data_IF_460748661493
#
_entry.id   IF_460748661493
#
_cell.length_a   1.000
_cell.length_b   1.000
_cell.length_c   1.000
_cell.angle_alpha   90.00
_cell.angle_beta   90.00
_cell.angle_gamma   90.00
#
_symmetry.space_group_name_H-M   'P 1'
#
loop_
_entity.id
_entity.type
_entity.pdbx_description
1 polymer ?
#
# COMPACT_ATOMS: atom_id res chain seq x y z
N UNK A 1 -20.51 -30.80 23.62
CA UNK A 1 -19.48 -30.41 22.26
C UNK A 1 -17.73 -30.36 22.22
N UNK A 2 -17.31 -31.46 21.53
CA UNK A 2 -16.21 -31.73 21.52
C UNK A 2 -15.57 -30.80 21.05
N UNK A 3 -14.12 -30.06 21.61
CA UNK A 3 -13.37 -29.36 21.24
C UNK A 3 -12.76 -29.15 20.17
N UNK A 4 -12.48 -30.24 19.62
CA UNK A 4 -12.29 -30.27 18.16
C UNK A 4 -12.99 -29.43 17.39
N UNK A 5 -14.19 -29.34 17.48
CA UNK A 5 -15.33 -29.22 16.79
C UNK A 5 -15.49 -27.73 16.65
N UNK A 6 -15.51 -27.38 18.27
CA UNK A 6 -15.46 -25.84 17.91
C UNK A 6 -14.32 -25.11 17.44
N UNK A 7 -12.97 -25.83 17.55
CA UNK A 7 -11.72 -25.53 16.76
C UNK A 7 -12.36 -25.18 15.34
N UNK A 8 -12.34 -26.51 14.90
CA UNK A 8 -12.94 -25.85 13.50
C UNK A 8 -13.74 -25.46 12.73
N UNK A 9 -15.05 -25.22 13.75
CA UNK A 9 -15.89 -23.72 13.05
C UNK A 9 -15.47 -22.53 13.42
N UNK A 10 -14.83 -22.56 14.52
CA UNK A 10 -14.11 -21.26 14.51
C UNK A 10 -13.28 -20.76 13.72
N UNK A 11 -12.40 -21.51 12.89
CA UNK A 11 -11.13 -21.61 11.33
C UNK A 11 -11.93 -20.83 10.67
N UNK A 12 -13.24 -21.94 10.46
CA UNK A 12 -14.19 -21.76 9.38
C UNK A 12 -14.86 -20.52 9.07
N UNK A 13 -14.88 -19.82 10.18
CA UNK A 13 -15.58 -18.83 10.11
C UNK A 13 -14.95 -17.06 9.97
N UNK A 14 -13.90 -17.59 10.81
CA UNK A 14 -12.46 -16.65 10.50
C UNK A 14 -12.09 -16.57 8.91
N UNK A 15 -12.12 -17.73 8.35
CA UNK A 15 -11.91 -17.86 6.85
C UNK A 15 -12.79 -16.61 6.16
N UNK A 16 -13.53 -17.24 6.43
CA UNK A 16 -15.25 -16.80 5.64
C UNK A 16 -15.05 -15.40 5.88
N UNK A 17 -14.93 -14.57 7.15
CA UNK A 17 -14.69 -13.09 7.82
C UNK A 17 -13.97 -12.19 6.67
N UNK A 18 -12.55 -12.92 7.06
CA UNK A 18 -11.28 -12.26 6.04
C UNK A 18 -11.68 -12.51 4.42
N UNK A 19 -11.83 -13.63 3.70
CA UNK A 19 -12.24 -13.44 2.38
C UNK A 19 -13.09 -12.44 2.18
N UNK A 20 -14.29 -11.85 2.85
CA UNK A 20 -15.32 -11.29 2.11
C UNK A 20 -14.63 -9.78 2.72
N UNK A 21 -14.15 -9.54 3.57
CA UNK A 21 -13.48 -8.33 4.32
C UNK A 21 -12.41 -7.96 3.12
N UNK A 22 -11.88 -8.97 3.04
CA UNK A 22 -10.09 -8.48 2.39
C UNK A 22 -10.18 -7.38 1.10
N UNK A 23 -11.43 -8.00 -0.32
CA UNK A 23 -11.33 -7.27 -1.48
C UNK A 23 -12.14 -5.61 -0.99
N UNK A 24 -12.85 -5.64 -0.02
CA UNK A 24 -12.92 -4.60 0.56
C UNK A 24 -12.43 -3.42 1.14
N UNK A 25 -11.24 -4.11 2.07
CA UNK A 25 -9.63 -3.32 2.35
C UNK A 25 -9.28 -2.70 1.62
N UNK A 26 -9.25 -4.12 0.35
CA UNK A 26 -7.73 -3.82 -0.88
C UNK A 26 -8.31 -2.30 -1.68
N UNK A 27 -9.89 -2.55 -2.14
CA UNK A 27 -10.36 -1.16 -3.14
C UNK A 27 -10.27 0.07 -2.46
N UNK A 28 -10.20 -0.10 -1.03
CA UNK A 28 -10.42 0.96 0.13
C UNK A 28 -8.79 1.80 0.15
N UNK A 29 -7.71 0.93 0.25
CA UNK A 29 -6.25 0.93 0.30
C UNK A 29 -6.00 1.97 -0.84
N UNK A 30 -6.57 1.06 -2.73
CA UNK A 30 -5.79 2.01 -3.55
C UNK A 30 -6.92 3.52 -3.53
N UNK A 31 -8.17 3.19 -3.09
CA UNK A 31 -8.60 4.56 -2.75
C UNK A 31 -7.45 5.54 -2.37
N UNK A 32 -7.21 4.97 -0.99
CA UNK A 32 -6.90 6.39 -0.14
C UNK A 32 -5.21 6.83 -0.73
N UNK A 33 -4.55 5.61 -1.72
CA UNK A 33 -2.63 5.60 -2.28
C UNK A 33 -3.33 6.78 -3.44
N UNK A 34 -4.71 6.71 -4.40
CA UNK A 34 -4.72 7.28 -5.49
C UNK A 34 -5.16 8.74 -4.82
N UNK A 35 -5.75 9.08 -4.15
CA UNK A 35 -6.70 10.10 -3.76
C UNK A 35 -5.66 10.73 -2.72
N UNK A 36 -4.73 10.44 -1.99
CA UNK A 36 -3.93 10.64 -0.95
C UNK A 36 -3.61 12.36 -0.35
N UNK A 37 -3.65 12.74 -2.08
CA UNK A 37 -3.54 14.72 -2.18
C UNK A 37 -4.38 15.52 -2.05
N UNK A 38 -6.01 14.29 -1.71
CA UNK A 38 -7.01 15.29 -2.24
C UNK A 38 -8.01 14.92 -0.79
N UNK A 39 -7.48 14.01 0.39
CA UNK A 39 -8.57 13.67 1.50
C UNK A 39 -7.13 13.67 2.25
N UNK A 40 -7.94 13.59 3.78
CA UNK A 40 -7.24 13.44 5.03
C UNK A 40 -6.59 12.20 5.09
N UNK A 41 -5.95 11.28 4.29
CA UNK A 41 -5.58 10.29 4.29
C UNK A 41 -4.23 10.06 3.18
N UNK A 42 -3.25 9.43 2.98
CA UNK A 42 -2.28 9.61 2.61
C UNK A 42 -1.27 8.52 2.01
N UNK A 43 -0.91 8.32 0.70
CA UNK A 43 -0.17 7.34 0.64
C UNK A 43 0.58 6.20 1.64
N UNK A 44 0.74 7.11 2.76
CA UNK A 44 1.24 6.63 4.02
C UNK A 44 0.64 5.60 4.61
N UNK A 45 -0.24 6.22 4.65
CA UNK A 45 -2.09 5.93 5.43
C UNK A 45 -2.67 4.37 4.78
N UNK A 46 -2.72 4.72 3.36
CA UNK A 46 -2.89 3.52 2.42
C UNK A 46 -2.08 2.14 2.79
N UNK A 47 -0.38 2.91 2.64
CA UNK A 47 0.46 1.64 2.70
C UNK A 47 0.46 1.26 4.04
N UNK A 48 -0.01 1.53 5.17
CA UNK A 48 -0.08 0.99 6.98
C UNK A 48 -1.37 -0.06 6.91
N UNK A 49 -2.34 0.26 6.35
CA UNK A 49 -3.46 -0.47 6.14
C UNK A 49 -3.32 -2.01 5.29
N UNK A 50 -2.46 -1.83 4.28
CA UNK A 50 -1.73 -3.00 3.41
C UNK A 50 -1.34 -4.49 4.52
N UNK A 51 -0.82 -3.93 5.64
CA UNK A 51 -0.40 -4.30 6.97
C UNK A 51 -1.73 -5.60 7.63
N UNK A 52 -2.96 -4.38 7.80
CA UNK A 52 -3.77 -5.01 8.33
C UNK A 52 -4.52 -5.93 7.08
N UNK A 53 -4.63 -5.95 5.78
CA UNK A 53 -5.08 -6.98 5.12
C UNK A 53 -3.96 -8.25 5.09
N UNK A 54 -1.97 -7.97 5.28
CA UNK A 54 -1.39 -8.70 5.38
C UNK A 54 -1.65 -10.12 6.62
N UNK A 55 -2.28 -9.01 7.88
CA UNK A 55 -2.46 -9.69 9.43
C UNK A 55 -4.07 -10.55 8.62
N UNK A 56 -4.74 -10.41 8.30
CA UNK A 56 -6.49 -10.37 7.76
C UNK A 56 -5.96 -12.46 7.33
N UNK A 57 -4.75 -11.97 6.26
CA UNK A 57 -4.56 -13.27 5.52
C UNK A 57 -3.86 -14.19 6.38
N UNK A 58 -3.21 -13.50 7.01
CA UNK A 58 -2.69 -14.57 8.17
C UNK A 58 -2.90 -15.27 9.14
N UNK A 59 -4.19 -14.52 9.62
CA UNK A 59 -4.98 -14.88 10.58
C UNK A 59 -6.15 -16.00 9.95
N UNK A 60 -6.66 -15.70 8.43
CA UNK A 60 -7.41 -16.25 7.61
C UNK A 60 -6.93 -17.61 7.28
N UNK A 61 -5.62 -17.54 6.46
CA UNK A 61 -5.35 -18.68 5.73
C UNK A 61 -4.14 -19.27 6.24
N UNK A 62 -3.83 -18.70 7.68
CA UNK A 62 -2.00 -19.02 8.33
C UNK A 62 -0.93 -18.94 7.63
N UNK A 63 0.44 -19.32 8.04
CA UNK A 63 1.37 -18.73 7.59
C UNK A 63 2.17 -18.80 6.14
N UNK A 64 1.41 -20.14 5.61
CA UNK A 64 2.47 -20.48 4.02
C UNK A 64 1.44 -20.00 3.31
N UNK A 65 0.10 -19.47 3.21
CA UNK A 65 -0.41 -18.96 2.44
C UNK A 65 -0.04 -17.52 2.91
N UNK A 66 0.23 -17.20 3.28
CA UNK A 66 1.07 -15.41 3.37
C UNK A 66 1.90 -15.75 2.82
N UNK A 67 3.02 -16.03 3.22
CA UNK A 67 4.44 -16.06 2.73
C UNK A 67 4.80 -15.98 1.36
N UNK A 68 3.45 -17.51 0.45
CA UNK A 68 2.96 -17.42 -0.83
C UNK A 68 2.69 -16.20 -1.59
N UNK A 69 2.18 -15.60 -1.09
CA UNK A 69 1.18 -14.71 -1.60
C UNK A 69 2.14 -13.07 -1.52
N UNK A 70 3.00 -13.02 -0.77
CA UNK A 70 4.04 -11.89 -0.61
C UNK A 70 5.40 -11.94 -1.08
N UNK A 71 5.83 -13.03 -1.27
CA UNK A 71 7.09 -13.48 -2.15
C UNK A 71 8.41 -12.25 -1.59
N UNK A 72 8.88 -12.45 -0.58
CA UNK A 72 9.79 -11.85 -0.08
C UNK A 72 11.00 -11.09 -1.02
N UNK A 73 11.51 -12.00 -1.45
CA UNK A 73 12.67 -11.61 -3.19
C UNK A 73 11.76 -10.39 -3.62
N UNK A 74 10.52 -10.53 -4.21
CA UNK A 74 9.55 -9.42 -4.80
C UNK A 74 9.59 -8.05 -4.16
N UNK A 75 9.28 -8.46 -3.00
CA UNK A 75 9.01 -7.03 -2.35
C UNK A 75 10.49 -6.48 -1.81
N UNK A 76 11.62 -7.33 -1.52
CA UNK A 76 12.64 -6.60 -1.34
C UNK A 76 13.48 -5.61 -2.21
N UNK A 77 13.51 -6.55 -3.60
CA UNK A 77 14.18 -5.31 -5.14
C UNK A 77 13.06 -4.82 -5.18
N UNK A 78 11.44 -4.28 -5.20
CA UNK A 78 10.73 -3.71 -5.91
C UNK A 78 11.07 -2.48 -4.52
N UNK A 79 11.20 -2.34 -3.49
CA UNK A 79 11.02 -1.17 -2.17
C UNK A 79 12.63 -0.51 -2.72
N UNK A 80 13.66 -1.31 -3.27
CA UNK A 80 14.82 -0.57 -3.70
C UNK A 80 14.76 0.57 -5.13
N UNK A 81 13.56 -0.52 -5.85
CA UNK A 81 13.57 0.59 -7.17
C UNK A 81 12.19 1.57 -6.87
N UNK A 82 11.67 1.69 -5.91
CA UNK A 82 10.83 2.75 -5.26
C UNK A 82 11.66 4.00 -4.86
N UNK A 83 12.22 3.34 -4.09
CA UNK A 83 13.43 4.27 -3.55
C UNK A 83 14.00 5.11 -4.45
N UNK A 84 14.73 4.46 -5.68
CA UNK A 84 15.10 5.42 -6.48
C UNK A 84 14.04 6.27 -7.58
N UNK A 85 13.32 5.51 -8.04
CA UNK A 85 12.11 6.28 -8.51
C UNK A 85 11.44 7.68 -7.96
N UNK A 86 12.11 7.74 -6.62
CA UNK A 86 11.23 8.58 -5.63
C UNK A 86 12.21 10.10 -5.79
N UNK A 87 13.70 9.62 -5.85
CA UNK A 87 14.70 10.36 -6.08
C UNK A 87 15.00 10.71 -7.04
N UNK A 88 14.83 10.37 -8.32
CA UNK A 88 14.63 10.80 -9.75
C UNK A 88 13.27 11.78 -9.79
N UNK A 89 11.90 11.37 -8.99
CA UNK A 89 10.94 12.74 -9.12
C UNK A 89 11.60 14.05 -8.20
N UNK A 90 12.04 13.81 -7.17
CA UNK A 90 12.64 14.58 -6.39
C UNK A 90 13.28 15.29 -7.47
N UNK A 91 14.56 15.43 -8.34
CA UNK A 91 15.76 15.38 -9.05
C UNK A 91 14.90 16.28 -9.67
N UNK A 92 13.26 15.69 -10.65
CA UNK A 92 13.08 16.44 -11.90
C UNK A 92 12.72 17.52 -11.42
N UNK A 93 12.60 18.34 -9.78
CA UNK A 93 12.23 19.63 -9.72
C UNK A 93 13.54 20.36 -9.66
N UNK A 94 14.98 19.78 -9.29
CA UNK A 94 15.99 20.55 -9.60
C UNK A 94 16.85 20.80 -11.30
N UNK A 95 16.11 19.61 -12.16
CA UNK A 95 15.91 20.22 -13.34
C UNK A 95 14.86 21.14 -14.14
N UNK A 96 14.00 21.05 -13.70
CA UNK A 96 13.31 21.45 -14.70
C UNK A 96 12.22 23.01 -13.63
N UNK A 97 12.99 23.49 -12.60
CA UNK A 97 12.52 24.30 -11.56
C UNK A 97 13.94 25.04 -10.81
N UNK A 98 15.03 24.18 -10.73
CA UNK A 98 15.93 24.62 -10.12
C UNK A 98 16.14 24.43 -8.23
N UNK A 99 14.92 24.46 -8.20
CA UNK A 99 14.73 23.77 -6.78
C UNK A 99 14.65 22.26 -6.53
N UNK A 100 14.94 21.91 -5.04
CA UNK A 100 14.87 19.96 -4.83
C UNK A 100 13.15 19.88 -4.42
N UNK A 101 12.73 19.09 -4.80
CA UNK A 101 11.08 18.57 -4.57
C UNK A 101 10.33 19.57 -5.03
N UNK A 102 10.41 20.53 -5.93
CA UNK A 102 9.41 21.29 -6.37
C UNK A 102 8.55 21.06 -7.41
N UNK A 103 7.47 21.31 -7.30
CA UNK A 103 5.97 20.77 -8.21
C UNK A 103 6.41 21.12 -9.85
N UNK A 104 6.90 20.16 -10.35
CA UNK A 104 7.25 20.57 -11.92
C UNK A 104 5.40 20.69 -12.80
N UNK A 105 4.75 20.37 -12.11
CA UNK A 105 3.50 20.07 -12.95
C UNK A 105 2.21 20.41 -12.46
N UNK A 106 2.14 21.95 -11.50
CA UNK A 106 1.51 22.49 -10.84
C UNK A 106 0.38 22.87 -11.64
N UNK A 107 0.31 23.54 -12.69
CA UNK A 107 -0.43 23.74 -13.58
C UNK A 107 -1.07 22.71 -14.36
N UNK A 108 -0.95 21.28 -14.59
CA UNK A 108 -1.83 20.35 -15.30
C UNK A 108 -2.75 20.03 -14.40
N UNK A 109 -4.16 20.25 -15.02
CA UNK A 109 -5.47 19.35 -14.07
C UNK A 109 -6.26 20.45 -13.62
N UNK A 110 -7.48 20.45 -13.12
CA UNK A 110 -8.20 21.41 -12.50
C UNK A 110 -8.45 20.77 -10.95
N UNK A 111 -8.82 21.58 -10.16
CA UNK A 111 -8.73 21.26 -8.96
C UNK A 111 -9.78 20.17 -8.62
N UNK A 112 -9.53 18.77 -8.10
CA UNK A 112 -10.10 18.03 -7.85
C UNK A 112 -9.74 17.09 -8.51
N UNK A 113 -9.13 17.03 -9.49
CA UNK A 113 -8.43 15.99 -10.83
C UNK A 113 -7.17 15.26 -9.94
N UNK A 114 -7.80 13.68 -9.74
CA UNK A 114 -6.42 12.86 -9.97
C UNK A 114 -4.96 13.51 -10.32
N UNK A 115 -4.86 14.55 -11.23
CA UNK A 115 -3.51 14.74 -11.57
C UNK A 115 -3.37 16.26 -11.47
N UNK A 116 -4.33 17.40 -10.22
CA UNK A 116 -4.62 17.88 -10.03
C UNK A 116 -3.36 18.99 -9.58
N UNK A 117 -2.35 18.10 -8.63
CA UNK A 117 -1.07 18.64 -7.94
C UNK A 117 -0.06 18.18 -8.17
N UNK A 118 0.04 17.53 -9.74
CA UNK A 118 0.95 17.35 -10.13
C UNK A 118 2.21 16.07 -9.74
N UNK A 119 3.40 16.55 -9.48
CA UNK A 119 4.38 16.29 -9.03
C UNK A 119 3.95 15.25 -7.70
N UNK A 120 3.56 16.26 -6.79
CA UNK A 120 3.31 15.85 -5.43
C UNK A 120 2.17 14.15 -5.51
N UNK A 121 0.99 13.94 -6.40
CA UNK A 121 0.28 12.59 -6.42
C UNK A 121 1.38 11.67 -7.02
N UNK A 122 2.60 12.16 -7.95
CA UNK A 122 3.38 10.63 -7.74
C UNK A 122 4.16 10.41 -6.66
N UNK A 123 5.04 11.21 -6.04
CA UNK A 123 5.27 11.32 -5.23
C UNK A 123 4.72 10.55 -3.48
N UNK A 124 3.12 10.90 -3.54
CA UNK A 124 2.32 9.86 -2.56
C UNK A 124 1.97 8.69 -3.26
N UNK A 125 2.00 8.68 -3.99
CA UNK A 125 2.10 7.03 -4.79
C UNK A 125 3.28 6.06 -4.95
N UNK A 126 4.43 7.08 -5.07
CA UNK A 126 5.47 5.91 -4.84
C UNK A 126 5.85 6.16 -3.35
N UNK A 127 5.18 6.76 -2.22
CA UNK A 127 5.42 6.39 -0.80
C UNK A 127 4.30 5.60 -0.35
N UNK A 128 3.24 5.37 -1.19
CA UNK A 128 2.20 4.22 -0.39
C UNK A 128 2.60 3.13 -1.00
N UNK A 129 3.20 2.97 -2.17
CA UNK A 129 3.41 1.71 -2.37
C UNK A 129 5.02 1.21 -1.68
N UNK A 130 5.82 2.18 -1.43
CA UNK A 130 7.30 1.93 -0.85
C UNK A 130 6.99 1.46 0.78
N UNK A 131 5.70 2.31 1.42
CA UNK A 131 4.95 1.79 2.90
C UNK A 131 4.75 0.18 2.77
N UNK A 132 4.20 -0.20 2.02
CA UNK A 132 3.50 -1.30 1.46
C UNK A 132 4.42 -2.49 1.05
N UNK A 133 5.24 -1.74 0.33
CA UNK A 133 6.89 -3.28 0.22
C UNK A 133 7.34 -3.52 1.60
N UNK A 134 7.61 -2.21 2.07
CA UNK A 134 8.51 -2.22 3.34
C UNK A 134 8.18 -2.76 4.39
N UNK A 135 6.83 -2.34 5.37
CA UNK A 135 5.90 -3.15 6.19
C UNK A 135 6.06 -4.15 5.52
N UNK A 136 5.55 -4.95 4.69
CA UNK A 136 5.41 -6.31 4.00
C UNK A 136 6.49 -6.71 4.42
N UNK A 137 7.94 -6.46 3.89
CA UNK A 137 8.86 -7.17 4.65
C UNK A 137 9.23 -7.48 5.81
N UNK A 138 8.52 -6.17 6.77
CA UNK A 138 8.78 -6.44 8.15
C UNK A 138 7.99 -7.29 8.99
N UNK A 139 6.33 -7.44 8.08
CA UNK A 139 5.55 -8.10 8.43
C UNK A 139 5.52 -9.61 8.34
N UNK A 140 6.64 -10.42 7.36
CA UNK A 140 7.44 -11.81 7.28
C UNK A 140 8.32 -11.79 8.19
N UNK A 141 9.41 -11.07 8.27
CA UNK A 141 10.53 -11.21 9.07
C UNK A 141 10.22 -11.67 10.37
#
# INVERSE_FOLDING_TARGET
MNDGKKRTIKRIIQRCGCDKILPLTLVYIFYLILHGHLSPGGGFQGGVLMVAVVILIYLGHGYDVTLKSLRPGFLHHSEGFLSFLYIIAALLGVVYLGNFCQNVFSDIGNIGDLFSTGTIFIMDTIVGFKVITGVGVLAIS
#
